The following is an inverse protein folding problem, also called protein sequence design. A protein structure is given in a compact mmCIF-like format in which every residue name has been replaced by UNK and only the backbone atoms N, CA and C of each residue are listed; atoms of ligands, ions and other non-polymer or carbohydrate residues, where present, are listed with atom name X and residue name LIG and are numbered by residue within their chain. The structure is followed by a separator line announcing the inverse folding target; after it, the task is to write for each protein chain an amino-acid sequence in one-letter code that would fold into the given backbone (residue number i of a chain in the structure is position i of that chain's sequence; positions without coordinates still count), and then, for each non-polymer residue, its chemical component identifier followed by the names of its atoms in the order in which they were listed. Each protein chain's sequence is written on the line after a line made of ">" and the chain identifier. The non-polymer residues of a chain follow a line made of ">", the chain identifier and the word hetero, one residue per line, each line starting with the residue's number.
data_IF_659417733557
#
_entry.id   IF_659417733557
#
_cell.length_a   1.000
_cell.length_b   1.000
_cell.length_c   1.000
_cell.angle_alpha   90.00
_cell.angle_beta   90.00
_cell.angle_gamma   90.00
#
_symmetry.space_group_name_H-M   'P 1'
#
loop_
_entity.id
_entity.type
_entity.pdbx_description
1 polymer ?
#
# COMPACT_ATOMS: atom_id res chain seq x y z
N UNK A 1 21.82 73.43 -61.64
CA UNK A 1 22.14 73.01 -60.38
C UNK A 1 21.62 73.92 -59.34
N UNK A 2 20.54 73.18 -58.92
CA UNK A 2 19.26 73.52 -57.94
C UNK A 2 20.10 72.98 -56.42
N UNK A 3 20.52 73.98 -55.79
CA UNK A 3 21.20 73.45 -54.08
C UNK A 3 19.68 73.59 -53.15
N UNK A 4 19.50 72.89 -52.51
CA UNK A 4 18.85 72.52 -51.52
C UNK A 4 19.20 73.97 -50.14
N UNK A 5 18.14 74.68 -50.24
CA UNK A 5 17.99 75.71 -48.58
C UNK A 5 18.08 74.78 -47.64
N UNK A 6 18.84 74.23 -46.86
CA UNK A 6 18.43 73.59 -45.57
C UNK A 6 18.47 75.12 -44.44
N UNK A 7 17.11 74.56 -44.25
CA UNK A 7 16.99 75.76 -42.65
C UNK A 7 17.11 75.37 -41.61
N UNK A 8 18.24 75.25 -40.91
CA UNK A 8 18.44 75.40 -39.53
C UNK A 8 18.14 76.13 -38.27
N UNK A 9 16.62 75.72 -37.79
CA UNK A 9 15.88 76.51 -36.97
C UNK A 9 17.25 76.62 -35.61
N UNK A 10 17.67 78.02 -35.49
CA UNK A 10 18.46 78.10 -34.16
C UNK A 10 17.64 78.34 -33.02
N UNK A 11 17.89 77.28 -32.13
CA UNK A 11 17.23 76.98 -30.74
C UNK A 11 17.71 77.71 -29.86
N UNK A 12 17.15 78.98 -29.13
CA UNK A 12 18.03 79.97 -28.10
C UNK A 12 18.78 78.64 -26.89
N UNK A 13 19.84 78.98 -26.40
CA UNK A 13 20.23 77.96 -25.53
C UNK A 13 19.54 77.52 -24.17
N UNK A 14 18.40 78.61 -23.86
CA UNK A 14 17.72 78.88 -22.29
C UNK A 14 16.69 77.67 -22.95
N UNK A 15 16.05 77.93 -23.97
CA UNK A 15 14.87 76.87 -24.45
C UNK A 15 15.60 75.16 -24.11
N UNK A 16 17.16 74.85 -24.65
CA UNK A 16 17.90 73.51 -24.31
C UNK A 16 17.78 73.12 -22.43
N UNK A 17 18.22 74.26 -22.29
CA UNK A 17 18.18 74.09 -20.79
C UNK A 17 16.76 73.92 -20.20
N UNK A 18 15.69 74.42 -20.50
CA UNK A 18 14.01 74.18 -20.10
C UNK A 18 13.52 72.68 -20.62
N UNK A 19 14.14 72.40 -21.78
CA UNK A 19 13.81 70.85 -22.06
C UNK A 19 14.25 70.00 -21.50
N UNK A 20 15.90 70.36 -21.24
CA UNK A 20 16.56 69.02 -20.44
C UNK A 20 16.39 69.13 -18.84
N UNK A 21 16.03 70.31 -18.15
CA UNK A 21 15.08 69.67 -17.17
C UNK A 21 13.85 69.58 -17.25
N UNK A 22 12.91 69.97 -17.48
CA UNK A 22 12.20 69.28 -17.96
C UNK A 22 11.82 67.15 -18.27
N UNK A 23 13.06 66.65 -18.94
CA UNK A 23 13.55 65.61 -19.28
C UNK A 23 13.52 64.94 -17.89
N UNK A 24 14.90 65.53 -17.08
CA UNK A 24 14.89 65.02 -15.70
C UNK A 24 14.01 65.04 -14.49
N UNK A 25 13.12 66.11 -14.82
CA UNK A 25 11.56 66.13 -13.94
C UNK A 25 10.81 64.48 -14.18
N UNK A 26 10.75 64.49 -15.31
CA UNK A 26 9.42 63.48 -15.90
C UNK A 26 10.78 62.04 -15.32
N UNK A 27 11.75 62.11 -15.88
CA UNK A 27 12.41 61.04 -15.15
C UNK A 27 12.80 60.47 -14.02
N UNK A 28 13.20 61.67 -13.07
CA UNK A 28 12.91 61.40 -11.47
C UNK A 28 11.48 60.83 -11.17
N UNK A 29 10.11 61.39 -11.81
CA UNK A 29 8.59 60.84 -11.25
C UNK A 29 8.54 59.51 -11.50
N UNK A 30 9.25 59.05 -12.72
CA UNK A 30 9.25 58.10 -13.20
C UNK A 30 9.93 56.54 -12.42
N UNK A 31 11.39 57.10 -12.29
CA UNK A 31 11.96 56.21 -11.30
C UNK A 31 11.91 56.25 -9.63
N UNK A 32 10.71 57.28 -9.19
CA UNK A 32 9.72 57.39 -7.65
C UNK A 32 8.79 56.25 -8.02
N UNK A 33 8.19 56.61 -9.18
CA UNK A 33 6.71 55.72 -9.23
C UNK A 33 7.51 54.00 -9.14
N UNK A 34 8.36 53.88 -9.87
CA UNK A 34 9.62 52.67 -9.96
C UNK A 34 9.87 51.84 -9.07
N UNK A 35 10.27 52.70 -8.23
CA UNK A 35 10.74 52.69 -7.03
C UNK A 35 9.59 52.23 -5.81
N UNK A 36 8.21 52.74 -5.71
CA UNK A 36 7.48 52.63 -5.16
C UNK A 36 6.90 51.24 -5.18
N UNK A 37 6.36 50.85 -6.77
CA UNK A 37 6.00 49.51 -7.02
C UNK A 37 6.98 48.51 -6.46
N UNK A 38 8.13 47.97 -6.90
CA UNK A 38 9.50 47.64 -6.10
C UNK A 38 9.39 47.47 -4.48
N UNK A 39 9.32 48.87 -4.14
CA UNK A 39 8.49 48.42 -2.55
C UNK A 39 7.33 47.84 -2.14
N UNK A 40 6.40 48.46 -2.54
CA UNK A 40 5.42 46.77 -2.70
C UNK A 40 4.95 45.76 -2.42
N UNK A 41 6.17 45.63 -3.67
CA UNK A 41 6.31 44.09 -4.04
C UNK A 41 6.83 43.52 -2.78
N UNK A 42 8.25 43.97 -2.02
CA UNK A 42 9.07 43.54 -1.31
C UNK A 42 8.38 43.39 -0.10
N UNK A 43 7.34 44.57 -0.01
CA UNK A 43 6.25 44.37 1.37
C UNK A 43 5.48 43.15 1.50
N UNK A 44 5.01 42.88 0.32
CA UNK A 44 4.26 41.91 0.12
C UNK A 44 5.28 40.50 0.27
N UNK A 45 5.99 40.44 -0.23
CA UNK A 45 6.74 39.36 -0.57
C UNK A 45 7.28 38.62 0.99
N UNK A 46 7.64 39.74 1.79
CA UNK A 46 7.67 40.07 3.21
C UNK A 46 7.23 39.25 4.10
N UNK A 47 5.86 40.08 3.68
CA UNK A 47 4.34 39.25 4.67
C UNK A 47 4.01 38.40 3.91
N UNK A 48 4.14 37.46 3.34
CA UNK A 48 4.24 36.34 2.64
C UNK A 48 4.88 35.58 3.32
N UNK A 49 6.43 35.76 3.37
CA UNK A 49 7.27 35.02 3.78
C UNK A 49 7.41 34.83 5.41
N UNK A 50 6.85 35.88 6.00
CA UNK A 50 6.91 35.63 7.82
C UNK A 50 5.44 34.70 8.14
N UNK A 51 4.75 34.69 6.93
CA UNK A 51 2.93 34.34 7.41
C UNK A 51 3.64 32.48 7.22
N UNK A 52 4.08 31.94 5.75
CA UNK A 52 5.00 30.72 5.81
C UNK A 52 5.79 30.51 6.73
N UNK A 53 6.53 31.73 7.58
CA UNK A 53 7.09 30.97 8.33
C UNK A 53 6.37 30.36 10.05
N UNK A 54 5.22 31.24 9.79
CA UNK A 54 4.20 30.89 11.78
C UNK A 54 3.50 29.57 10.78
N UNK A 55 3.23 29.64 9.73
CA UNK A 55 2.54 28.21 9.19
C UNK A 55 3.40 26.94 9.18
N UNK A 56 4.33 27.30 8.92
CA UNK A 56 5.64 26.09 8.91
C UNK A 56 5.73 25.46 11.25
N UNK A 57 5.96 26.98 11.26
CA UNK A 57 6.07 26.48 13.31
C UNK A 57 4.63 25.61 13.43
N UNK A 58 3.26 26.38 12.95
CA UNK A 58 2.34 25.45 13.68
C UNK A 58 2.30 24.02 13.16
N UNK A 59 2.55 23.71 12.40
CA UNK A 59 2.78 22.72 11.56
C UNK A 59 3.68 21.63 12.07
N UNK A 60 4.54 21.95 12.63
CA UNK A 60 5.59 21.45 13.62
C UNK A 60 5.02 21.13 14.54
N UNK A 61 4.66 21.99 15.66
CA UNK A 61 3.80 21.97 16.72
C UNK A 61 3.37 20.82 16.78
N UNK A 62 2.41 20.90 15.89
CA UNK A 62 0.78 19.93 15.83
C UNK A 62 1.65 18.49 15.33
N UNK A 63 2.40 18.42 14.55
CA UNK A 63 3.47 16.80 13.96
C UNK A 63 3.57 16.49 15.40
N UNK A 64 4.72 17.50 16.39
CA UNK A 64 5.28 17.15 17.72
C UNK A 64 3.91 16.44 18.27
N UNK A 65 2.74 16.97 18.26
CA UNK A 65 1.51 16.46 19.02
C UNK A 65 1.60 14.96 18.72
N UNK A 66 0.93 15.27 17.58
CA UNK A 66 0.91 13.99 16.89
C UNK A 66 1.53 12.99 17.28
N UNK A 67 3.25 12.67 17.09
CA UNK A 67 3.82 12.31 17.38
C UNK A 67 3.89 11.95 19.30
N UNK A 68 4.05 12.64 19.89
CA UNK A 68 3.77 12.46 21.13
C UNK A 68 2.75 11.23 21.76
N UNK A 69 1.63 11.56 20.44
CA UNK A 69 0.23 11.11 20.55
C UNK A 69 0.29 9.63 20.27
N UNK A 70 1.09 9.42 19.55
CA UNK A 70 1.09 8.06 18.80
C UNK A 70 1.94 7.55 19.74
N UNK A 71 3.42 7.92 19.88
CA UNK A 71 4.24 7.60 21.25
C UNK A 71 3.73 6.69 22.58
N UNK A 72 2.69 7.60 22.92
CA UNK A 72 1.90 7.35 23.94
C UNK A 72 0.98 6.31 23.72
N UNK A 73 0.42 5.56 22.22
CA UNK A 73 -0.64 4.66 21.81
C UNK A 73 0.45 3.38 21.92
N UNK A 74 1.75 4.05 21.08
CA UNK A 74 3.41 2.33 20.93
C UNK A 74 3.30 2.46 22.54
N UNK A 75 3.47 3.21 23.67
CA UNK A 75 3.88 2.45 24.97
C UNK A 75 2.79 1.76 25.54
N UNK A 76 1.77 1.87 25.27
CA UNK A 76 -0.12 1.18 25.66
C UNK A 76 -0.25 0.12 25.15
N UNK A 77 0.26 -0.28 23.33
CA UNK A 77 0.34 -1.20 22.96
C UNK A 77 1.27 -2.43 23.90
N UNK A 78 2.63 -1.58 23.91
CA UNK A 78 3.88 -2.25 24.64
C UNK A 78 3.27 -3.25 24.98
N UNK A 79 2.73 -2.63 26.63
CA UNK A 79 2.19 -2.65 28.18
C UNK A 79 0.86 -3.86 27.58
N UNK A 80 0.20 -4.02 26.48
CA UNK A 80 -0.78 -4.95 26.14
C UNK A 80 0.22 -6.35 25.82
N UNK A 81 1.35 -6.25 24.87
CA UNK A 81 2.08 -7.56 24.27
C UNK A 81 2.62 -8.44 25.74
N UNK A 82 3.57 -7.29 26.48
CA UNK A 82 3.65 -7.93 28.06
C UNK A 82 2.71 -8.38 28.57
N UNK A 83 1.40 -7.61 28.81
CA UNK A 83 0.31 -8.53 29.43
C UNK A 83 -0.04 -10.08 28.83
N UNK A 84 0.03 -10.12 27.10
CA UNK A 84 -0.29 -11.38 26.38
C UNK A 84 0.53 -12.30 26.63
N UNK A 85 1.98 -11.96 26.56
CA UNK A 85 3.06 -12.52 26.54
C UNK A 85 3.32 -13.34 28.01
N UNK A 86 3.07 -12.75 29.14
CA UNK A 86 2.79 -12.97 30.54
C UNK A 86 1.79 -14.23 31.03
N UNK A 87 0.26 -14.27 30.35
CA UNK A 87 -0.69 -15.05 29.92
C UNK A 87 -0.46 -16.08 28.92
N UNK A 88 0.81 -16.45 27.88
CA UNK A 88 1.18 -17.14 27.63
C UNK A 88 1.83 -18.13 27.75
N UNK A 89 3.20 -17.20 28.77
CA UNK A 89 3.66 -18.28 29.29
C UNK A 89 2.94 -19.04 30.30
N UNK A 90 2.17 -18.57 31.20
CA UNK A 90 1.22 -19.19 32.26
C UNK A 90 0.62 -20.58 31.52
N UNK A 91 -0.01 -20.17 30.25
CA UNK A 91 -1.30 -21.41 29.68
C UNK A 91 0.01 -22.26 29.04
N UNK A 92 1.34 -21.67 28.60
CA UNK A 92 2.17 -23.26 28.50
C UNK A 92 2.56 -24.04 29.97
N UNK A 93 2.69 -23.12 30.72
CA UNK A 93 2.91 -24.15 31.99
C UNK A 93 1.97 -24.97 32.38
N UNK A 94 0.41 -24.47 32.39
CA UNK A 94 -0.80 -25.14 32.31
C UNK A 94 -0.66 -26.94 31.43
N UNK A 95 -0.31 -26.21 30.10
CA UNK A 95 -0.37 -27.49 29.54
C UNK A 95 0.93 -28.50 29.19
N UNK A 96 1.90 -27.97 29.78
CA UNK A 96 3.11 -29.02 30.22
C UNK A 96 2.80 -29.80 31.59
N UNK A 97 1.71 -29.12 32.87
CA UNK A 97 1.29 -29.91 33.74
C UNK A 97 0.04 -30.87 33.28
N UNK A 98 -0.69 -30.60 32.33
CA UNK A 98 -1.51 -31.20 31.57
C UNK A 98 -0.62 -32.40 30.75
N UNK A 99 -0.04 -32.37 30.38
CA UNK A 99 1.21 -33.24 29.59
C UNK A 99 1.39 -34.40 30.76
N UNK A 100 1.97 -34.12 31.77
CA UNK A 100 2.57 -34.75 32.97
C UNK A 100 1.91 -35.85 33.44
N UNK A 101 0.22 -35.27 33.42
CA UNK A 101 -0.67 -35.58 34.37
C UNK A 101 -1.13 -36.84 33.22
N UNK A 102 -1.10 -36.47 32.24
CA UNK A 102 -1.38 -37.65 31.07
C UNK A 102 -0.97 -38.49 31.52
N UNK A 103 0.44 -38.58 31.41
CA UNK A 103 1.65 -40.05 31.72
C UNK A 103 1.29 -40.84 32.54
N UNK A 104 0.76 -39.92 33.67
CA UNK A 104 0.77 -40.37 34.75
C UNK A 104 -0.50 -41.41 34.55
N UNK A 105 -1.83 -40.61 34.27
CA UNK A 105 -2.87 -42.25 33.97
C UNK A 105 -2.54 -42.62 33.28
N UNK A 106 -1.91 -42.54 31.92
CA UNK A 106 -1.53 -43.79 31.17
C UNK A 106 -0.69 -44.98 31.80
N UNK A 107 0.23 -44.44 32.60
CA UNK A 107 0.97 -45.07 33.59
C UNK A 107 0.00 -46.04 34.53
N UNK A 108 -1.25 -45.50 35.05
CA UNK A 108 -2.00 -46.01 35.72
C UNK A 108 -2.90 -47.22 34.67
N UNK A 109 -3.29 -46.82 33.88
CA UNK A 109 -4.28 -47.85 32.78
C UNK A 109 -3.02 -49.14 32.46
N UNK A 110 -2.44 -48.74 32.26
CA UNK A 110 -1.33 -49.88 31.74
C UNK A 110 -1.11 -50.92 33.06
N UNK A 111 -1.33 -50.50 34.50
CA UNK A 111 -0.77 -51.13 35.24
C UNK A 111 -2.18 -51.67 35.78
N UNK A 112 -3.45 -50.91 35.60
CA UNK A 112 -4.78 -51.79 36.06
C UNK A 112 -4.85 -53.05 34.92
N UNK A 113 -4.12 -52.94 33.98
CA UNK A 113 -4.88 -53.91 32.65
C UNK A 113 -3.92 -54.99 32.91
N UNK A 114 -2.27 -54.57 33.19
CA UNK A 114 -1.45 -56.05 33.79
C UNK A 114 -2.35 -56.51 34.69
N UNK A 115 -2.81 -56.01 35.68
CA UNK A 115 -3.52 -56.67 36.51
C UNK A 115 -4.36 -57.09 36.18
N UNK A 116 -5.46 -57.03 35.77
CA UNK A 116 -6.42 -57.83 35.06
C UNK A 116 -6.38 -59.10 34.27
N UNK A 117 -5.50 -58.72 33.25
CA UNK A 117 -4.55 -59.64 32.34
C UNK A 117 -3.79 -61.36 33.41
N UNK A 118 -3.16 -60.80 34.71
CA UNK A 118 -2.92 -61.54 35.53
C UNK A 118 -4.27 -62.38 36.60
N UNK A 119 -5.15 -61.74 36.75
CA UNK A 119 -6.45 -62.12 37.21
C UNK A 119 -7.32 -63.07 36.32
N UNK A 120 -7.03 -62.64 35.25
CA UNK A 120 -7.78 -63.26 33.87
C UNK A 120 -6.91 -64.78 33.69
N UNK A 121 -5.23 -64.88 33.65
CA UNK A 121 -4.51 -66.04 33.68
C UNK A 121 -4.61 -66.97 35.08
N UNK A 122 -4.92 -66.38 36.06
CA UNK A 122 -5.17 -66.78 37.45
C UNK A 122 -6.92 -68.04 37.74
N UNK A 123 -7.89 -67.34 36.68
CA UNK A 123 -9.10 -67.94 36.49
C UNK A 123 -8.93 -68.87 35.39
N UNK A 124 -8.10 -68.34 34.23
CA UNK A 124 -7.64 -69.64 33.47
C UNK A 124 -7.45 -71.23 33.80
N UNK A 125 -6.53 -71.03 35.04
CA UNK A 125 -5.71 -71.70 35.79
C UNK A 125 -6.20 -72.10 36.78
N UNK A 126 -7.66 -72.24 37.00
CA UNK A 126 -8.59 -72.68 38.06
C UNK A 126 -9.58 -73.79 37.61
N UNK A 127 -9.20 -73.85 36.13
CA UNK A 127 -10.30 -74.66 35.79
C UNK A 127 -9.90 -76.03 35.20
N UNK A 128 -10.34 -77.74 36.30
CA UNK A 128 -9.47 -78.45 35.67
C UNK A 128 -10.49 -78.80 34.19
N UNK A 129 -9.52 -79.59 33.03
CA UNK A 129 -9.95 -80.04 31.98
C UNK A 129 -11.00 -81.23 32.49
N UNK A 130 -12.05 -81.17 32.69
CA UNK A 130 -12.96 -82.42 32.26
C UNK A 130 -13.90 -82.11 30.90
N UNK A 131 -13.39 -82.93 30.13
CA UNK A 131 -14.13 -83.15 28.84
C UNK A 131 -14.57 -84.76 29.39
N UNK A 132 -15.76 -84.79 28.76
CA UNK A 132 -16.76 -85.63 28.74
C UNK A 132 -17.00 -85.54 27.04
N UNK A 133 -16.42 -87.22 26.88
CA UNK A 133 -16.73 -87.01 25.12
C UNK A 133 -17.84 -87.88 24.86
N UNK A 134 -18.24 -87.50 23.65
CA UNK A 134 -19.35 -88.56 22.89
C UNK A 134 -20.12 -88.22 22.01
N UNK A 135 -20.38 -88.36 20.78
CA UNK A 135 -21.43 -88.92 19.52
C UNK A 135 -22.07 -87.90 19.05
N UNK A 136 -22.24 -87.46 17.29
CA UNK A 136 -22.12 -87.71 16.52
C UNK A 136 -23.64 -88.12 15.83
N UNK A 137 -23.73 -87.17 14.50
CA UNK A 137 -24.88 -87.56 13.59
C UNK A 137 -26.08 -86.57 13.36
N UNK A 138 -25.60 -85.45 13.28
CA UNK A 138 -26.55 -85.83 12.16
C UNK A 138 -26.60 -84.17 11.14
N UNK A 139 -25.80 -83.95 10.35
CA UNK A 139 -25.29 -83.17 9.15
C UNK A 139 -26.52 -82.02 9.07
N UNK A 140 -26.09 -81.11 9.01
CA UNK A 140 -26.73 -79.69 8.35
C UNK A 140 -25.91 -77.98 8.61
N UNK A 141 -25.31 -78.09 7.47
CA UNK A 141 -25.21 -77.13 6.46
C UNK A 141 -24.47 -75.61 6.73
N UNK A 142 -24.07 -75.13 5.60
CA UNK A 142 -22.75 -75.38 4.66
C UNK A 142 -21.63 -74.88 4.89
N UNK A 143 -20.36 -75.60 4.50
CA UNK A 143 -19.11 -74.41 4.45
C UNK A 143 -18.51 -74.42 2.74
N UNK A 144 -18.66 -73.34 2.23
CA UNK A 144 -18.00 -72.86 0.97
C UNK A 144 -19.01 -72.76 -0.39
N UNK A 145 -18.58 -72.34 -1.29
CA UNK A 145 -17.96 -70.99 -1.88
C UNK A 145 -17.95 -70.52 -2.67
N UNK A 146 -18.20 -68.88 -2.76
CA UNK A 146 -17.77 -68.28 -4.24
C UNK A 146 -18.95 -68.06 -5.00
N UNK A 147 -19.54 -66.79 -4.97
CA UNK A 147 -19.66 -66.21 -6.08
C UNK A 147 -19.98 -64.50 -5.89
N UNK A 148 -18.93 -63.48 -6.87
CA UNK A 148 -19.08 -62.31 -6.68
C UNK A 148 -20.71 -61.78 -7.01
N UNK A 149 -21.08 -60.65 -6.47
CA UNK A 149 -20.87 -59.40 -7.96
C UNK A 149 -21.09 -57.89 -7.64
N UNK A 150 -20.32 -57.12 -8.87
CA UNK A 150 -20.18 -55.99 -8.87
C UNK A 150 -21.39 -55.44 -8.80
N UNK A 151 -21.98 -54.06 -9.03
CA UNK A 151 -22.34 -53.07 -7.81
C UNK A 151 -24.11 -52.71 -8.29
N UNK A 152 -24.36 -51.73 -7.29
CA UNK A 152 -25.77 -50.94 -7.80
C UNK A 152 -27.28 -51.32 -7.14
N UNK A 153 -28.00 -50.40 -6.76
CA UNK A 153 -27.70 -49.08 -6.72
C UNK A 153 -29.04 -48.68 -6.04
N UNK A 154 -29.45 -47.13 -5.53
CA UNK A 154 -30.18 -46.19 -5.77
C UNK A 154 -30.60 -45.31 -4.71
N UNK A 155 -30.45 -44.29 -4.57
CA UNK A 155 -30.58 -42.46 -5.61
C UNK A 155 -30.23 -41.58 -4.27
N UNK A 156 -29.64 -40.35 -4.45
CA UNK A 156 -29.15 -39.67 -5.80
C UNK A 156 -28.13 -39.34 -5.90
N UNK A 157 -27.57 -38.21 -7.12
CA UNK A 157 -25.96 -37.83 -7.37
C UNK A 157 -26.57 -36.18 -6.86
N UNK A 158 -25.37 -36.29 -6.35
CA UNK A 158 -24.81 -34.70 -6.19
C UNK A 158 -23.06 -34.85 -5.72
N UNK A 159 -22.36 -34.52 -7.05
CA UNK A 159 -21.40 -34.18 -7.09
C UNK A 159 -20.30 -33.37 -5.68
N UNK A 160 -19.65 -33.95 -5.47
CA UNK A 160 -18.44 -33.39 -5.64
C UNK A 160 -17.87 -32.45 -6.35
N UNK A 161 -18.37 -30.79 -6.15
CA UNK A 161 -17.60 -29.91 -6.92
C UNK A 161 -17.20 -28.59 -5.94
N UNK A 162 -16.06 -28.92 -5.23
CA UNK A 162 -15.06 -27.78 -5.29
C UNK A 162 -16.20 -26.01 -4.63
N UNK A 163 -16.66 -26.62 -3.58
CA UNK A 163 -16.62 -25.20 -2.74
C UNK A 163 -15.69 -24.91 -2.45
N UNK A 164 -14.51 -23.91 -2.94
CA UNK A 164 -13.69 -22.85 -1.97
C UNK A 164 -13.03 -23.18 -0.75
N UNK A 165 -12.18 -23.14 0.09
CA UNK A 165 -11.61 -22.75 1.15
C UNK A 165 -12.26 -21.57 1.11
N UNK A 166 -12.60 -20.84 2.84
CA UNK A 166 -13.00 -20.14 3.24
C UNK A 166 -12.22 -18.70 3.09
N UNK A 167 -12.61 -17.82 2.37
CA UNK A 167 -11.49 -16.64 2.40
C UNK A 167 -10.88 -16.28 3.44
N UNK A 168 -9.32 -15.71 3.14
CA UNK A 168 -9.04 -15.03 4.64
C UNK A 168 -9.70 -14.42 4.86
N UNK A 169 -9.64 -13.94 6.40
CA UNK A 169 -10.33 -12.76 7.16
C UNK A 169 -10.17 -11.68 6.54
N UNK A 170 -10.87 -10.77 5.96
CA UNK A 170 -10.02 -9.19 5.34
C UNK A 170 -10.21 -8.34 6.46
N UNK A 171 -9.06 -7.69 6.67
CA UNK A 171 -8.99 -7.26 7.80
C UNK A 171 -9.79 -5.71 7.31
N UNK A 172 -11.04 -5.41 7.90
CA UNK A 172 -11.87 -3.99 7.72
C UNK A 172 -10.78 -2.87 8.58
N UNK A 173 -10.36 -2.22 7.81
CA UNK A 173 -10.75 -0.87 7.19
C UNK A 173 -9.80 0.21 8.47
N UNK A 174 -8.41 0.51 8.43
CA UNK A 174 -8.12 1.23 9.57
C UNK A 174 -8.30 2.49 8.82
N UNK A 175 -9.03 3.33 8.86
CA UNK A 175 -8.52 4.71 8.35
C UNK A 175 -7.61 5.38 8.48
N UNK A 176 -6.33 5.60 7.77
CA UNK A 176 -5.21 6.39 8.07
C UNK A 176 -5.41 7.87 7.70
N UNK A 177 -5.44 9.00 8.05
CA UNK A 177 -4.84 10.57 7.53
C UNK A 177 -3.59 10.84 8.04
N UNK A 178 -3.15 11.41 6.82
CA UNK A 178 -1.76 11.39 6.73
C UNK A 178 -0.88 12.38 7.82
N UNK A 179 0.53 11.40 7.77
CA UNK A 179 1.31 12.38 8.64
C UNK A 179 2.25 12.13 8.43
N UNK A 180 3.25 13.41 7.69
CA UNK A 180 4.19 13.68 6.80
C UNK A 180 5.45 14.12 8.39
N UNK A 181 6.67 13.30 8.21
CA UNK A 181 7.69 14.08 7.89
C UNK A 181 8.94 13.69 9.01
N UNK A 182 10.42 13.47 8.61
CA UNK A 182 10.85 14.11 7.64
C UNK A 182 12.21 13.09 7.62
N UNK A 183 13.04 12.84 6.91
CA UNK A 183 14.22 11.94 6.62
C UNK A 183 15.24 12.77 5.50
N UNK A 184 16.38 13.44 5.78
CA UNK A 184 17.16 13.71 4.81
C UNK A 184 17.86 13.04 4.42
N UNK A 185 18.46 11.87 3.78
CA UNK A 185 19.77 11.86 3.05
C UNK A 185 19.73 11.39 1.93
N UNK A 186 19.89 12.14 1.04
CA UNK A 186 20.28 11.50 -0.30
C UNK A 186 19.07 10.84 -1.06
N UNK A 187 17.78 10.81 -0.70
CA UNK A 187 16.31 10.25 -1.12
C UNK A 187 15.54 10.89 -2.43
N UNK A 188 15.50 9.82 -3.20
CA UNK A 188 15.13 10.78 -4.91
C UNK A 188 13.55 11.33 -4.36
N UNK A 189 13.33 12.83 -4.22
CA UNK A 189 12.14 13.42 -3.96
C UNK A 189 11.26 12.88 -4.84
N UNK A 190 10.03 12.57 -4.15
CA UNK A 190 8.88 11.86 -4.39
C UNK A 190 8.21 13.71 -4.66
N UNK A 191 8.30 13.94 -6.05
CA UNK A 191 7.81 14.85 -6.57
C UNK A 191 6.18 14.72 -6.85
N UNK A 192 5.09 15.91 -6.29
CA UNK A 192 4.08 15.32 -6.46
C UNK A 192 3.26 15.65 -7.89
N UNK A 193 1.78 15.25 -8.30
CA UNK A 193 1.77 15.09 -9.83
C UNK A 193 1.23 16.00 -10.29
N UNK A 194 1.28 17.02 -9.53
CA UNK A 194 0.71 18.58 -9.92
C UNK A 194 2.30 19.32 -10.40
N UNK A 195 3.50 19.31 -9.89
CA UNK A 195 4.49 19.79 -10.16
C UNK A 195 5.19 18.83 -11.13
N UNK A 196 4.75 17.76 -10.71
CA UNK A 196 5.56 17.22 -12.14
C UNK A 196 4.37 16.88 -13.83
N UNK A 197 3.63 17.21 -13.66
CA UNK A 197 2.41 17.16 -14.65
C UNK A 197 3.13 18.70 -15.41
N UNK A 198 3.23 19.67 -14.82
CA UNK A 198 3.71 21.27 -14.94
C UNK A 198 5.54 20.64 -15.83
N UNK A 199 6.12 20.12 -15.48
CA UNK A 199 7.51 20.06 -15.47
C UNK A 199 7.68 18.83 -16.80
N UNK A 200 6.86 18.03 -16.98
CA UNK A 200 6.79 17.10 -18.28
C UNK A 200 6.58 18.02 -19.66
N UNK A 201 7.58 17.25 -20.59
CA UNK A 201 7.54 18.06 -21.78
C UNK A 201 6.57 17.08 -22.91
N UNK A 202 6.60 15.80 -22.66
CA UNK A 202 5.81 14.58 -23.09
C UNK A 202 5.00 14.20 -22.26
N UNK A 203 3.56 13.76 -22.43
CA UNK A 203 2.83 13.61 -21.61
C UNK A 203 1.58 11.86 -22.22
N UNK A 204 2.18 11.11 -22.99
CA UNK A 204 1.37 10.32 -23.88
C UNK A 204 0.05 9.57 -22.46
N UNK A 205 -1.16 10.13 -22.85
CA UNK A 205 -2.06 9.14 -21.75
C UNK A 205 -2.71 8.03 -21.77
N UNK A 206 -2.54 6.93 -20.86
CA UNK A 206 -3.04 5.54 -21.02
C UNK A 206 -3.84 5.44 -21.80
N UNK A 207 -3.32 4.78 -22.93
CA UNK A 207 -4.49 3.95 -23.66
C UNK A 207 -5.51 3.09 -22.73
N UNK A 208 -6.96 3.20 -22.87
CA UNK A 208 -8.00 2.17 -22.28
C UNK A 208 -8.46 0.94 -23.20
N UNK A 209 -7.49 0.25 -22.74
CA UNK A 209 -7.46 -1.47 -23.21
C UNK A 209 -8.62 -2.17 -23.80
N UNK A 210 -9.12 -2.35 -25.12
CA UNK A 210 -10.28 -3.13 -25.77
C UNK A 210 -11.04 -4.09 -25.03
N UNK A 211 -9.95 -5.19 -24.52
CA UNK A 211 -10.25 -6.14 -24.02
C UNK A 211 -11.63 -6.16 -22.46
N UNK A 212 -10.74 -4.97 -21.64
CA UNK A 212 -12.00 -4.56 -20.47
C UNK A 212 -12.88 -3.12 -20.90
N UNK A 213 -13.05 -3.07 -22.34
CA UNK A 213 -14.30 -2.08 -22.12
C UNK A 213 -15.64 -2.62 -22.29
N UNK A 214 -15.98 -3.91 -22.84
CA UNK A 214 -16.71 -4.30 -22.94
C UNK A 214 -17.57 -4.86 -21.43
N UNK A 215 -17.11 -5.45 -20.46
CA UNK A 215 -17.22 -5.63 -18.95
C UNK A 215 -17.41 -4.15 -18.69
N UNK A 216 -17.01 -3.60 -18.52
CA UNK A 216 -16.84 -2.11 -17.96
C UNK A 216 -15.94 -1.62 -16.90
N UNK A 217 -14.83 -2.14 -17.06
CA UNK A 217 -13.95 -2.25 -16.04
C UNK A 217 -13.18 -0.68 -15.24
N UNK A 218 -13.63 -0.13 -14.59
CA UNK A 218 -13.10 0.94 -13.85
C UNK A 218 -12.00 1.02 -12.65
N UNK A 219 -11.11 1.84 -12.79
CA UNK A 219 -10.50 1.77 -11.28
C UNK A 219 -9.50 2.92 -10.94
N UNK A 220 -9.06 3.08 -10.06
CA UNK A 220 -8.03 4.37 -9.55
C UNK A 220 -6.87 3.59 -9.14
N UNK A 221 -5.67 4.02 -9.75
CA UNK A 221 -3.92 3.70 -9.45
C UNK A 221 -3.36 4.74 -8.93
N UNK A 222 -2.20 4.37 -8.60
CA UNK A 222 -1.06 5.43 -8.27
C UNK A 222 0.24 4.43 -8.67
N UNK A 223 1.01 5.59 -10.03
CA UNK A 223 1.99 5.14 -10.45
C UNK A 223 2.83 5.58 -9.72
N UNK A 224 4.61 5.13 -9.51
CA UNK A 224 5.59 5.59 -9.27
C UNK A 224 6.24 5.55 -10.74
N UNK A 225 7.23 6.51 -10.89
CA UNK A 225 7.97 6.70 -12.05
C UNK A 225 9.52 7.48 -11.42
N UNK A 226 10.42 6.61 -11.63
CA UNK A 226 12.18 6.70 -12.03
C UNK A 226 11.95 7.41 -13.31
N UNK A 227 13.02 8.72 -12.79
CA UNK A 227 13.32 9.60 -13.79
C UNK A 227 14.51 9.57 -13.65
N UNK A 228 15.47 9.76 -15.02
CA UNK A 228 17.14 10.07 -15.19
C UNK A 228 17.04 11.48 -15.16
N UNK A 229 17.72 12.20 -13.77
CA UNK A 229 17.88 13.58 -13.88
C UNK A 229 18.72 14.16 -14.51
N UNK A 230 19.57 13.60 -15.44
CA UNK A 230 20.72 14.38 -16.72
C UNK A 230 19.89 14.13 -17.84
N UNK A 231 19.32 13.44 -18.40
CA UNK A 231 18.15 13.51 -19.85
C UNK A 231 16.79 13.53 -19.49
N UNK A 232 16.59 13.64 -18.37
CA UNK A 232 14.85 13.74 -17.99
C UNK A 232 13.79 12.14 -18.83
N UNK A 233 14.39 11.44 -19.46
CA UNK A 233 13.66 9.81 -19.51
C UNK A 233 13.20 9.30 -18.33
N UNK A 234 12.24 8.83 -18.21
CA UNK A 234 11.60 7.89 -17.71
C UNK A 234 12.55 6.19 -17.43
N UNK A 235 13.34 6.17 -16.70
CA UNK A 235 14.08 4.66 -16.59
C UNK A 235 13.31 3.86 -15.89
N UNK A 236 12.14 4.10 -14.83
CA UNK A 236 11.47 3.15 -14.38
C UNK A 236 9.79 3.66 -14.06
N UNK A 237 8.79 2.87 -14.39
CA UNK A 237 7.69 2.88 -13.71
C UNK A 237 7.17 1.55 -13.14
N UNK A 238 7.07 1.93 -12.39
CA UNK A 238 6.13 0.80 -11.29
C UNK A 238 4.37 1.07 -10.95
N UNK A 239 3.59 0.13 -10.35
CA UNK A 239 2.25 0.66 -9.82
C UNK A 239 2.28 0.60 -8.00
N UNK A 240 2.30 1.66 -7.49
CA UNK A 240 2.24 1.64 -6.43
C UNK A 240 0.90 1.24 -5.82
N UNK A 241 0.03 1.69 -6.21
CA UNK A 241 -1.48 0.97 -5.99
C UNK A 241 -1.52 1.02 -7.37
N UNK A 242 -2.36 -0.09 -7.41
CA UNK A 242 -2.87 -0.99 -8.45
C UNK A 242 -4.45 -0.50 -8.66
N UNK A 243 -4.94 -0.32 -9.64
CA UNK A 243 -6.10 -0.12 -10.74
C UNK A 243 -6.94 -1.01 -9.95
N UNK A 244 -6.76 -2.24 -9.80
CA UNK A 244 -7.68 -3.19 -9.53
C UNK A 244 -7.42 -4.29 -10.38
N UNK A 245 -7.20 -4.20 -11.72
CA UNK A 245 -7.29 -4.74 -12.88
C UNK A 245 -5.67 -4.68 -13.59
N UNK A 246 -4.98 -5.62 -13.58
CA UNK A 246 -3.77 -6.37 -13.89
C UNK A 246 -3.39 -5.40 -15.37
N UNK A 247 -4.31 -5.77 -16.75
CA UNK A 247 -4.64 -4.90 -17.72
C UNK A 247 -4.60 -3.28 -17.98
N UNK A 248 -4.97 -3.21 -16.79
CA UNK A 248 -5.38 -1.35 -16.87
C UNK A 248 -3.99 -0.97 -16.15
N UNK A 249 -3.57 -1.60 -15.27
CA UNK A 249 -2.28 -1.97 -14.85
C UNK A 249 -0.78 -1.48 -15.80
N UNK A 250 -1.58 -2.66 -16.63
CA UNK A 250 -0.22 -3.01 -17.87
C UNK A 250 -0.02 -2.00 -18.65
N UNK A 251 -1.64 -0.94 -19.25
CA UNK A 251 -1.39 0.08 -19.92
C UNK A 251 -0.81 1.61 -19.18
N UNK A 252 -1.26 1.58 -18.05
CA UNK A 252 -0.73 3.29 -16.91
C UNK A 252 0.81 2.69 -17.10
N UNK A 253 1.78 1.75 -16.82
CA UNK A 253 2.99 1.42 -17.02
C UNK A 253 3.67 1.97 -17.99
N UNK A 254 3.20 0.97 -19.46
CA UNK A 254 3.59 1.66 -20.48
C UNK A 254 3.11 2.82 -21.38
N UNK A 255 2.24 3.83 -20.91
CA UNK A 255 2.11 5.04 -21.21
C UNK A 255 3.09 5.88 -20.10
N UNK A 256 3.84 5.72 -19.08
CA UNK A 256 4.32 6.45 -18.34
C UNK A 256 5.71 5.82 -18.21
N UNK A 257 6.01 4.93 -19.14
CA UNK A 257 7.14 4.57 -19.16
C UNK A 257 7.52 5.35 -20.55
N UNK A 258 6.50 6.15 -21.44
CA UNK A 258 6.87 6.86 -22.48
C UNK A 258 6.81 8.27 -22.48
N UNK A 259 6.58 9.04 -20.87
CA UNK A 259 6.84 9.95 -20.49
C UNK A 259 8.08 10.98 -20.28
N UNK A 260 8.48 12.36 -20.57
CA UNK A 260 9.60 12.77 -20.79
C UNK A 260 9.46 14.37 -19.54
N UNK A 261 10.67 14.08 -18.59
CA UNK A 261 10.30 15.61 -18.30
C UNK A 261 11.42 16.57 -18.60
N UNK A 262 11.69 17.41 -18.40
CA UNK A 262 12.66 18.30 -17.90
C UNK A 262 14.05 18.10 -17.27
N UNK A 263 15.36 18.06 -17.98
CA UNK A 263 16.04 17.45 -17.46
C UNK A 263 16.80 18.34 -15.95
N UNK A 264 17.45 17.88 -15.12
CA UNK A 264 17.43 18.34 -13.72
C UNK A 264 16.77 18.89 -12.69
N UNK A 265 15.30 18.65 -12.97
CA UNK A 265 14.03 18.69 -12.13
C UNK A 265 13.44 17.71 -11.24
N UNK A 266 13.52 16.48 -11.48
CA UNK A 266 12.86 15.62 -11.08
C UNK A 266 13.80 14.51 -11.20
N UNK A 267 13.60 13.28 -10.03
CA UNK A 267 13.93 12.01 -9.63
C UNK A 267 13.04 10.61 -9.86
N UNK A 268 12.34 11.46 -9.20
CA UNK A 268 10.81 10.19 -8.45
C UNK A 268 9.50 10.99 -8.85
N UNK A 269 8.93 10.86 -9.18
CA UNK A 269 7.03 11.31 -9.24
C UNK A 269 6.60 10.33 -9.21
N UNK A 270 5.07 10.72 -8.30
CA UNK A 270 4.10 10.01 -8.25
C UNK A 270 2.54 10.28 -9.09
N UNK A 271 1.93 9.69 -9.89
CA UNK A 271 1.63 9.74 -10.79
C UNK A 271 0.01 9.13 -10.43
N UNK A 272 -1.10 9.64 -9.73
CA UNK A 272 -2.55 9.23 -9.77
C UNK A 272 -2.98 9.09 -11.34
N UNK A 273 -3.50 7.83 -11.26
CA UNK A 273 -4.41 7.83 -12.72
C UNK A 273 -5.87 7.19 -12.34
N UNK A 274 -6.68 7.95 -13.31
CA UNK A 274 -8.16 6.80 -12.86
C UNK A 274 -8.39 6.56 -14.33
N UNK A 275 -9.44 5.44 -14.56
CA UNK A 275 -9.70 4.37 -15.66
C UNK A 275 -11.36 4.75 -15.18
N UNK A 276 -11.91 5.53 -16.55
CA UNK A 276 -12.70 5.18 -16.68
C UNK A 276 -13.93 5.02 -18.33
N UNK A 277 -15.27 5.03 -18.42
CA UNK A 277 -15.28 4.39 -20.09
C UNK A 277 -14.96 5.59 -20.89
N UNK A 278 -14.91 6.57 -20.66
CA UNK A 278 -14.35 7.28 -21.79
C UNK A 278 -12.85 7.63 -21.93
N UNK A 279 -12.05 6.88 -20.99
CA UNK A 279 -10.80 7.30 -21.26
C UNK A 279 -9.79 6.54 -20.12
N UNK A 280 -8.50 7.07 -20.11
CA UNK A 280 -7.65 7.23 -18.70
C UNK A 280 -7.38 8.65 -18.53
N UNK A 281 -7.03 9.57 -16.72
CA UNK A 281 -7.33 10.60 -17.05
C UNK A 281 -6.25 10.60 -15.83
N UNK A 282 -5.42 11.29 -15.68
CA UNK A 282 -4.61 11.55 -14.60
C UNK A 282 -4.54 12.59 -13.94
#
# INVERSE_FOLDING_TARGET
>A
MLRPKSTISAVTPRKILLLLSCLFLVSAAVFGVVGSYKVDVLRKDLANAIAARDAAELRRVTQETELKTRETAVAGAEAKIAEAENKATKAQTELLKLQSEKADLESKLDASRNEIASLQKRIGEGRPAVSPSQNSETASKPEQQRTTPRPSAQIAQESVEEATPPPPPQPKRRKIAPSKTPEVASTPQITSYSSAKALATFTPLPKYPSRVRSPGVTGIGVCIVSVDPASGNVTGASMERSTGDSTLDKSAVNAFRKWRFRPGTVSKVRIPVEFTMTGASP
#
